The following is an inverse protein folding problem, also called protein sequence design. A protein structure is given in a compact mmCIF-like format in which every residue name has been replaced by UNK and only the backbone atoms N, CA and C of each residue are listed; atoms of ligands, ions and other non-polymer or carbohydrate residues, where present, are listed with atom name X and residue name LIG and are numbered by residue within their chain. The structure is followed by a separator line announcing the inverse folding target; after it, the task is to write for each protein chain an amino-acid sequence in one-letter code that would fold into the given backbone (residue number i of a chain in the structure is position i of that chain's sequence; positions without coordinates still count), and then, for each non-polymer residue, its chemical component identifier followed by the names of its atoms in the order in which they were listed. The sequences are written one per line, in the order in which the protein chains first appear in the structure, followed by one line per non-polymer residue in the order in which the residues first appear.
data_IF_762252664522
#
_entry.id   IF_762252664522
#
_cell.length_a   1.000
_cell.length_b   1.000
_cell.length_c   1.000
_cell.angle_alpha   90.00
_cell.angle_beta   90.00
_cell.angle_gamma   90.00
#
_symmetry.space_group_name_H-M   'P 1'
#
loop_
_entity.id
_entity.type
_entity.pdbx_description
1 polymer ?
#
# COMPACT_ATOMS: atom_id res chain seq x y z
N UNK A 1 -26.36 21.89 -7.95
CA UNK A 1 -27.39 23.01 -8.00
C UNK A 1 -28.38 23.20 -8.72
N UNK A 2 -29.21 21.84 -9.52
CA UNK A 2 -30.13 21.74 -10.28
C UNK A 2 -31.67 22.13 -10.02
N UNK A 3 -31.62 21.80 -8.38
CA UNK A 3 -32.91 22.21 -7.26
C UNK A 3 -33.57 22.87 -7.76
N UNK A 4 -33.08 24.06 -7.27
CA UNK A 4 -33.58 25.72 -7.16
C UNK A 4 -34.42 25.86 -8.10
N UNK A 5 -34.17 25.83 -9.47
CA UNK A 5 -34.71 25.98 -10.65
C UNK A 5 -35.89 25.45 -11.25
N UNK A 6 -35.60 23.96 -10.77
CA UNK A 6 -36.90 23.14 -10.85
C UNK A 6 -38.07 23.08 -9.71
N UNK A 7 -37.33 23.36 -8.48
CA UNK A 7 -38.45 23.88 -7.69
C UNK A 7 -39.61 24.89 -8.76
N UNK A 8 -38.92 25.86 -8.86
CA UNK A 8 -39.50 27.25 -8.95
C UNK A 8 -40.66 26.87 -10.50
N UNK A 9 -40.34 25.84 -11.89
CA UNK A 9 -41.13 25.33 -12.73
C UNK A 9 -41.98 24.70 -12.33
N UNK A 10 -41.55 23.68 -11.18
CA UNK A 10 -42.70 22.86 -10.48
C UNK A 10 -43.90 23.73 -9.72
N UNK A 11 -43.44 24.74 -9.06
CA UNK A 11 -44.53 25.39 -8.69
C UNK A 11 -45.59 26.23 -9.60
N UNK A 12 -45.01 26.89 -10.65
CA UNK A 12 -45.54 27.31 -11.99
C UNK A 12 -46.51 26.18 -12.54
N UNK A 13 -45.74 25.00 -12.85
CA UNK A 13 -46.96 23.85 -13.02
C UNK A 13 -47.86 23.70 -12.17
N UNK A 14 -47.64 23.75 -11.07
CA UNK A 14 -48.79 23.74 -10.11
C UNK A 14 -49.48 24.73 -10.45
N UNK A 15 -49.08 25.47 -10.09
CA UNK A 15 -50.21 26.80 -10.11
C UNK A 15 -51.01 27.18 -11.84
N UNK A 16 -50.40 26.27 -13.00
CA UNK A 16 -50.70 26.57 -14.23
C UNK A 16 -52.31 25.16 -14.12
N UNK A 17 -51.75 23.94 -13.69
CA UNK A 17 -53.06 23.04 -13.03
C UNK A 17 -53.94 23.38 -12.39
N UNK A 18 -53.73 23.63 -11.41
CA UNK A 18 -54.84 24.65 -10.46
C UNK A 18 -55.79 25.73 -11.52
N UNK A 19 -55.18 26.49 -12.12
CA UNK A 19 -56.22 27.29 -12.53
C UNK A 19 -57.09 26.42 -13.95
N UNK A 20 -56.82 25.51 -14.29
CA UNK A 20 -57.50 24.59 -14.99
C UNK A 20 -58.58 23.64 -14.99
N UNK A 21 -57.98 23.03 -13.37
CA UNK A 21 -58.98 22.36 -12.72
C UNK A 21 -60.09 23.04 -12.06
N UNK A 22 -61.28 21.59 -11.79
CA UNK A 22 -62.04 21.90 -11.40
C UNK A 22 -62.25 21.39 -9.73
N UNK A 23 -63.27 22.18 -8.52
CA UNK A 23 -63.02 21.38 -7.54
C UNK A 23 -62.69 20.46 -7.14
N UNK A 24 -63.26 19.52 -7.86
CA UNK A 24 -62.90 18.04 -7.78
C UNK A 24 -61.59 17.10 -7.80
N UNK A 25 -60.70 18.22 -9.20
CA UNK A 25 -59.78 17.63 -9.77
C UNK A 25 -58.63 18.54 -9.22
N UNK A 26 -58.37 19.73 -8.58
CA UNK A 26 -57.40 20.18 -7.85
C UNK A 26 -57.88 19.58 -6.29
N UNK A 27 -58.63 18.77 -5.68
CA UNK A 27 -58.93 18.13 -4.92
C UNK A 27 -57.65 16.90 -5.41
N UNK A 28 -58.15 16.11 -6.24
CA UNK A 28 -57.13 15.33 -6.10
C UNK A 28 -55.42 15.40 -6.79
N UNK A 29 -55.58 16.40 -7.41
CA UNK A 29 -53.67 17.00 -7.42
C UNK A 29 -53.57 17.33 -6.06
N UNK A 30 -54.42 18.29 -5.16
CA UNK A 30 -53.59 18.40 -3.96
C UNK A 30 -53.06 16.96 -2.87
N UNK A 31 -54.32 15.86 -3.28
CA UNK A 31 -54.13 14.80 -2.52
C UNK A 31 -52.62 14.11 -3.08
N UNK A 32 -52.74 14.14 -4.37
CA UNK A 32 -51.08 13.51 -5.38
C UNK A 32 -49.90 14.44 -4.34
N UNK A 33 -49.83 15.66 -4.33
CA UNK A 33 -48.92 16.48 -3.79
C UNK A 33 -48.59 16.17 -2.66
N UNK A 34 -49.50 15.85 -1.31
CA UNK A 34 -49.56 15.47 -0.34
C UNK A 34 -48.76 13.93 0.09
N UNK A 35 -49.28 12.92 -1.13
CA UNK A 35 -48.97 11.64 -0.80
C UNK A 35 -47.40 11.75 -0.86
N UNK A 36 -47.17 12.78 -2.36
CA UNK A 36 -45.65 12.61 -2.65
C UNK A 36 -44.89 13.49 -1.79
N UNK A 37 -45.12 14.54 -1.25
CA UNK A 37 -44.51 14.79 0.12
C UNK A 37 -44.40 13.87 1.35
N UNK A 38 -45.24 13.05 1.48
CA UNK A 38 -45.04 11.82 2.52
C UNK A 38 -44.37 11.05 2.20
N UNK A 39 -44.53 10.42 0.70
CA UNK A 39 -43.51 9.52 0.53
C UNK A 39 -42.16 9.99 0.31
N UNK A 40 -42.00 11.36 0.27
CA UNK A 40 -40.48 11.67 0.65
C UNK A 40 -40.17 12.26 2.30
N UNK A 41 -41.01 12.74 3.01
CA UNK A 41 -40.87 12.88 4.10
C UNK A 41 -41.14 11.25 4.81
N UNK A 42 -41.68 10.25 4.58
CA UNK A 42 -41.40 8.53 4.84
C UNK A 42 -40.36 8.43 4.40
N UNK A 43 -39.31 8.96 3.87
CA UNK A 43 -38.09 8.84 3.70
C UNK A 43 -37.54 8.28 5.22
N UNK A 44 -37.11 6.85 5.60
CA UNK A 44 -36.09 6.37 6.60
C UNK A 44 -35.09 7.32 7.18
N UNK A 45 -35.81 7.63 8.41
CA UNK A 45 -34.64 8.84 9.39
C UNK A 45 -32.95 8.06 9.01
N UNK A 46 -32.83 8.81 7.87
CA UNK A 46 -31.33 8.46 7.86
C UNK A 46 -30.22 7.50 8.93
N UNK A 47 -29.92 6.45 8.76
CA UNK A 47 -29.41 6.16 10.20
C UNK A 47 -28.31 6.95 10.61
N UNK A 48 -28.67 7.48 11.92
CA UNK A 48 -27.37 8.22 12.49
C UNK A 48 -26.38 7.18 12.30
N UNK A 49 -25.07 7.74 11.77
CA UNK A 49 -23.80 6.64 12.01
C UNK A 49 -23.95 6.63 13.23
N UNK A 50 -24.08 5.52 13.97
CA UNK A 50 -23.58 5.17 15.30
C UNK A 50 -21.63 5.38 14.88
N UNK A 51 -20.91 5.44 16.37
CA UNK A 51 -19.25 5.55 16.16
C UNK A 51 -19.17 4.18 16.72
N UNK A 52 -18.55 3.49 15.99
CA UNK A 52 -18.57 2.68 16.56
C UNK A 52 -17.16 2.05 15.97
N UNK A 53 -16.24 3.49 16.33
CA UNK A 53 -14.91 3.43 16.21
C UNK A 53 -14.30 2.50 17.41
N UNK A 54 -13.30 1.60 17.53
CA UNK A 54 -13.01 0.62 18.35
C UNK A 54 -11.93 1.55 19.76
N UNK A 55 -12.47 1.44 20.55
CA UNK A 55 -11.98 1.93 22.17
C UNK A 55 -10.15 2.31 21.97
N UNK A 56 -9.61 1.74 21.56
CA UNK A 56 -8.26 1.34 21.25
C UNK A 56 -7.48 2.75 20.39
N UNK A 57 -8.19 2.95 19.38
CA UNK A 57 -8.09 4.24 18.66
C UNK A 57 -8.19 5.55 19.80
N UNK A 58 -8.92 5.66 20.46
CA UNK A 58 -8.50 7.03 21.10
C UNK A 58 -7.34 6.61 22.39
N UNK A 59 -7.06 5.52 22.53
CA UNK A 59 -5.46 5.27 23.20
C UNK A 59 -4.31 6.07 22.25
N UNK A 60 -4.48 5.45 21.06
CA UNK A 60 -3.38 6.03 19.99
C UNK A 60 -2.92 7.48 20.06
N UNK A 61 -4.39 8.75 20.58
CA UNK A 61 -3.95 9.86 19.91
C UNK A 61 -3.30 10.45 20.97
N UNK A 62 -2.36 9.87 21.70
CA UNK A 62 -0.90 10.78 22.28
C UNK A 62 0.20 9.88 22.35
N UNK A 63 0.32 8.81 21.36
CA UNK A 63 1.53 8.42 20.71
C UNK A 63 1.80 9.01 19.46
N UNK A 64 3.00 8.80 19.21
CA UNK A 64 4.12 9.21 18.02
C UNK A 64 4.52 8.46 16.81
N UNK A 65 4.55 8.57 15.86
CA UNK A 65 4.79 8.31 14.31
C UNK A 65 3.32 7.64 13.63
N UNK A 66 3.88 6.41 12.66
CA UNK A 66 2.71 6.30 11.58
C UNK A 66 1.96 4.91 12.43
N UNK A 67 0.80 5.03 11.74
CA UNK A 67 -0.02 3.91 12.23
C UNK A 67 -0.56 3.10 10.88
N UNK A 68 -0.11 1.84 11.22
CA UNK A 68 -0.47 1.17 10.08
C UNK A 68 -1.96 0.08 10.44
N UNK A 69 -2.82 0.10 9.86
CA UNK A 69 -4.22 -0.68 10.04
C UNK A 69 -4.04 -1.72 9.01
N UNK A 70 -4.13 -3.44 9.60
CA UNK A 70 -4.44 -4.13 8.43
C UNK A 70 -6.04 -4.26 9.00
N UNK A 71 -6.87 -4.79 7.34
CA UNK A 71 -5.84 -5.06 5.93
C UNK A 71 -5.78 -4.22 5.69
N UNK A 72 -4.71 -3.25 5.11
CA UNK A 72 -4.08 -2.31 4.58
C UNK A 72 -5.16 -1.40 3.30
N UNK A 73 -6.13 -2.28 2.55
CA UNK A 73 -6.99 -2.01 1.60
C UNK A 73 -8.32 -2.22 1.86
N UNK A 74 -9.06 -2.32 2.50
CA UNK A 74 -10.43 -3.13 2.94
C UNK A 74 -11.48 -2.97 1.73
N UNK A 75 -11.06 -2.52 0.68
CA UNK A 75 -11.78 -2.09 -0.98
C UNK A 75 -13.01 -1.13 -0.43
N UNK A 76 -13.72 -2.14 1.05
CA UNK A 76 -15.16 -1.53 0.73
C UNK A 76 -15.30 -0.06 1.22
N UNK A 77 -16.27 0.35 0.59
CA UNK A 77 -16.53 1.95 1.36
C UNK A 77 -17.23 1.95 2.86
N UNK A 78 -17.39 0.95 3.58
CA UNK A 78 -17.10 1.09 5.12
C UNK A 78 -16.11 0.91 5.78
N UNK A 79 -15.05 -0.18 4.79
CA UNK A 79 -14.07 0.41 5.49
C UNK A 79 -12.82 1.22 5.18
N UNK A 80 -13.49 1.91 4.23
CA UNK A 80 -12.81 3.48 3.97
C UNK A 80 -13.27 4.26 5.17
N UNK A 81 -13.92 4.19 5.44
CA UNK A 81 -14.85 5.15 5.83
C UNK A 81 -14.84 4.86 7.59
N UNK A 82 -14.51 3.58 7.87
CA UNK A 82 -13.73 3.49 9.61
C UNK A 82 -12.59 3.82 9.35
N UNK A 83 -11.68 3.63 8.71
CA UNK A 83 -10.11 4.20 8.33
C UNK A 83 -10.05 6.07 8.52
N UNK A 84 -11.16 6.89 7.99
CA UNK A 84 -10.96 7.74 7.83
C UNK A 84 -11.60 8.21 9.52
N UNK A 85 -12.29 7.65 10.43
CA UNK A 85 -13.06 7.97 11.68
C UNK A 85 -12.08 7.63 12.34
N UNK A 86 -11.36 6.95 12.75
CA UNK A 86 -10.23 5.76 13.22
C UNK A 86 -9.23 7.20 12.98
N UNK A 87 -8.79 7.74 12.28
CA UNK A 87 -7.68 8.91 11.94
C UNK A 87 -8.14 10.03 12.38
N UNK A 88 -9.71 10.10 12.05
CA UNK A 88 -10.00 11.72 13.27
C UNK A 88 -10.27 11.32 14.57
N UNK A 89 -10.28 10.14 15.22
CA UNK A 89 -10.05 9.95 16.62
C UNK A 89 -8.32 10.05 16.98
N UNK A 90 -7.85 9.51 16.49
CA UNK A 90 -6.25 9.12 16.94
C UNK A 90 -5.70 10.44 16.51
N UNK A 91 -6.19 11.54 15.62
CA UNK A 91 -5.48 12.66 14.83
C UNK A 91 -3.30 12.21 14.08
N UNK A 92 -3.18 10.78 13.99
CA UNK A 92 -1.88 10.39 13.57
C UNK A 92 -1.92 9.99 11.72
N UNK A 93 -0.77 10.35 11.13
CA UNK A 93 -0.70 9.37 10.16
C UNK A 93 -0.98 8.47 9.83
N UNK A 94 -1.52 7.20 8.99
CA UNK A 94 -2.15 6.15 8.92
C UNK A 94 -1.24 5.49 7.30
N UNK A 95 -1.06 4.46 7.50
CA UNK A 95 -0.74 3.86 6.02
C UNK A 95 -2.00 3.03 5.77
N UNK A 96 -2.54 3.03 4.12
CA UNK A 96 -3.67 2.33 4.16
C UNK A 96 -5.14 3.07 4.48
N UNK A 97 -4.88 4.79 4.60
CA UNK A 97 -6.07 5.65 4.87
C UNK A 97 -7.04 5.88 3.22
N UNK A 98 -8.01 5.78 3.53
CA UNK A 98 -8.63 6.32 2.18
C UNK A 98 -8.41 8.12 1.89
N UNK A 99 -7.91 7.99 0.43
CA UNK A 99 -7.90 9.27 0.08
C UNK A 99 -8.63 8.87 -1.64
N UNK A 100 -9.38 10.46 -2.26
CA UNK A 100 -10.33 10.11 -2.99
C UNK A 100 -9.14 9.58 -4.53
N UNK A 101 -7.83 10.10 -3.96
CA UNK A 101 -6.97 9.36 -5.44
C UNK A 101 -5.43 9.18 -4.71
N UNK A 102 -5.57 7.73 -4.56
CA UNK A 102 -4.51 7.35 -3.42
C UNK A 102 -3.13 7.37 -4.48
N UNK A 103 -2.07 7.94 -3.42
CA UNK A 103 -0.84 8.60 -4.25
C UNK A 103 -0.31 7.03 -4.48
N UNK A 104 0.83 6.85 -5.49
CA UNK A 104 1.63 6.09 -5.14
C UNK A 104 2.42 6.05 -4.00
N UNK A 105 2.74 4.63 -3.69
CA UNK A 105 3.14 4.18 -2.47
C UNK A 105 3.86 2.84 -2.55
N UNK A 106 5.14 2.86 -2.87
CA UNK A 106 6.32 1.89 -3.14
C UNK A 106 6.40 1.65 -1.54
N UNK A 107 6.31 2.16 -0.75
CA UNK A 107 6.48 1.44 0.74
C UNK A 107 5.90 0.13 0.54
N UNK A 108 4.32 0.21 0.34
CA UNK A 108 3.57 -0.87 0.25
C UNK A 108 3.32 -2.13 -0.36
N UNK A 109 4.19 -1.58 -1.55
CA UNK A 109 4.17 -2.72 -2.47
C UNK A 109 6.04 -3.48 -2.02
N UNK A 110 6.71 -2.88 -2.07
CA UNK A 110 8.35 -3.24 -2.21
C UNK A 110 8.60 -3.30 -0.63
N UNK A 111 8.69 -2.81 0.09
CA UNK A 111 9.26 -2.54 1.43
C UNK A 111 9.36 -4.29 2.38
N UNK A 112 10.35 -4.01 2.92
CA UNK A 112 10.54 -5.03 3.78
C UNK A 112 9.07 -5.09 4.94
N UNK A 113 8.39 -6.50 4.77
CA UNK A 113 7.24 -6.37 5.71
C UNK A 113 6.00 -6.26 5.59
N UNK A 114 6.21 -4.52 4.53
CA UNK A 114 4.54 -3.91 4.48
C UNK A 114 4.23 -4.71 2.80
N UNK A 115 5.05 -5.10 2.03
CA UNK A 115 4.84 -6.35 1.11
C UNK A 115 4.10 -7.10 1.37
N UNK A 116 4.30 -8.13 2.31
CA UNK A 116 3.82 -9.44 2.44
C UNK A 116 2.52 -8.67 3.50
N UNK A 117 2.23 -7.36 4.00
CA UNK A 117 1.40 -7.73 5.09
C UNK A 117 0.09 -6.42 4.14
N UNK A 118 0.58 -6.02 3.55
CA UNK A 118 -0.49 -5.69 2.56
C UNK A 118 -1.48 -6.37 1.52
N UNK A 119 -0.33 -7.48 1.21
CA UNK A 119 -1.16 -8.80 -0.06
C UNK A 119 -1.44 -9.70 0.98
N UNK A 120 -1.35 -10.17 2.58
CA UNK A 120 -1.38 -10.79 3.50
C UNK A 120 -1.16 -12.02 3.08
N UNK A 121 -0.06 -12.43 2.61
CA UNK A 121 0.75 -13.28 1.64
C UNK A 121 1.77 -13.34 2.25
N UNK A 122 2.29 -15.06 2.39
CA UNK A 122 3.33 -15.15 3.84
C UNK A 122 4.61 -16.39 3.16
N UNK A 123 4.23 -16.56 2.07
CA UNK A 123 4.98 -17.66 1.10
C UNK A 123 6.07 -16.73 0.40
N UNK A 124 5.79 -15.04 0.56
CA UNK A 124 6.84 -14.26 0.98
C UNK A 124 7.41 -14.10 -0.74
N UNK A 125 6.65 -13.36 -1.98
CA UNK A 125 7.19 -13.32 -3.09
C UNK A 125 8.24 -11.95 -3.02
N UNK A 126 8.92 -12.00 -2.51
CA UNK A 126 10.47 -11.07 -2.17
C UNK A 126 11.44 -11.72 -2.74
N UNK A 127 12.21 -10.74 -3.31
CA UNK A 127 13.45 -10.37 -3.84
C UNK A 127 14.60 -9.23 -2.92
N UNK A 128 15.56 -8.95 -1.87
CA UNK A 128 15.81 -10.73 -1.28
C UNK A 128 14.70 -10.75 -0.19
N UNK A 129 15.03 -11.86 0.35
CA UNK A 129 13.82 -12.81 0.99
C UNK A 129 13.77 -12.19 2.52
N UNK A 130 12.74 -11.24 2.89
CA UNK A 130 12.58 -10.75 3.82
C UNK A 130 12.74 -11.36 5.31
N UNK A 131 14.39 -10.98 5.56
CA UNK A 131 14.02 -11.65 7.50
C UNK A 131 13.83 -9.91 8.43
N UNK A 132 14.23 -10.64 9.80
CA UNK A 132 13.44 -9.73 10.62
C UNK A 132 14.11 -8.43 10.42
N UNK A 133 15.33 -8.43 10.78
CA UNK A 133 16.27 -6.65 10.32
C UNK A 133 15.97 -6.35 9.45
N UNK A 134 15.05 -6.71 8.54
CA UNK A 134 15.05 -5.95 7.36
C UNK A 134 13.51 -5.18 7.55
N UNK A 135 12.41 -5.87 8.21
CA UNK A 135 11.67 -5.70 8.65
C UNK A 135 11.49 -4.79 9.27
N UNK A 136 12.12 -5.12 10.62
CA UNK A 136 12.10 -3.96 11.81
C UNK A 136 13.25 -2.29 10.97
N UNK A 137 14.01 -2.31 10.74
CA UNK A 137 14.35 -1.72 10.21
C UNK A 137 13.39 -0.83 8.84
N UNK A 138 12.77 -1.18 8.18
CA UNK A 138 11.65 -0.62 7.44
C UNK A 138 10.89 -0.19 8.31
N UNK A 139 10.43 -0.36 9.10
CA UNK A 139 9.15 0.20 10.00
C UNK A 139 9.87 1.13 10.80
N UNK A 140 11.42 1.40 11.42
CA UNK A 140 11.53 2.36 12.21
C UNK A 140 11.54 2.81 11.12
N UNK A 141 12.39 3.17 10.29
CA UNK A 141 12.62 4.81 9.08
C UNK A 141 11.22 4.77 8.79
N UNK A 142 9.93 4.26 8.30
CA UNK A 142 9.01 4.70 8.10
C UNK A 142 8.19 5.17 9.28
N UNK A 143 8.86 5.25 10.99
CA UNK A 143 8.05 5.70 12.02
C UNK A 143 6.71 4.69 12.50
N UNK A 144 6.52 3.37 11.62
CA UNK A 144 5.41 2.71 11.85
C UNK A 144 5.78 2.01 13.42
N UNK A 145 5.05 2.39 14.56
CA UNK A 145 5.39 2.11 15.77
C UNK A 145 3.75 1.04 16.24
N UNK A 146 2.82 1.51 15.31
CA UNK A 146 1.99 0.69 15.57
C UNK A 146 1.01 -0.02 14.79
N UNK A 147 0.82 -1.01 15.01
CA UNK A 147 0.14 -1.97 14.28
C UNK A 147 -1.12 -2.43 14.62
N UNK A 148 -2.12 -1.63 14.43
CA UNK A 148 -3.95 -2.24 14.55
C UNK A 148 -4.11 -3.36 13.34
N UNK A 149 -4.93 -4.43 14.29
CA UNK A 149 -5.57 -5.91 13.42
C UNK A 149 -7.03 -6.27 13.33
N UNK A 150 -7.34 -5.77 12.69
CA UNK A 150 -9.04 -6.03 12.47
C UNK A 150 -9.36 -7.35 11.88
N UNK A 151 -8.99 -8.38 13.42
CA UNK A 151 -9.03 -9.75 12.80
C UNK A 151 -10.98 -10.30 12.19
N UNK A 152 -11.81 -9.62 12.71
CA UNK A 152 -13.04 -9.20 11.88
C UNK A 152 -13.09 -9.59 10.31
N UNK A 153 -12.03 -8.94 9.43
CA UNK A 153 -11.86 -8.30 8.39
C UNK A 153 -11.19 -9.80 7.61
N UNK A 154 -10.22 -10.09 8.45
CA UNK A 154 -9.51 -11.11 8.13
C UNK A 154 -9.82 -12.85 7.59
N UNK A 155 -9.52 -13.47 6.97
CA UNK A 155 -9.78 -14.32 6.76
C UNK A 155 -8.87 -15.79 7.42
N UNK A 156 -8.86 -16.89 7.62
CA UNK A 156 -8.32 -17.59 8.99
C UNK A 156 -6.92 -17.45 8.30
N UNK A 157 -6.84 -17.40 7.01
CA UNK A 157 -5.38 -17.82 6.04
C UNK A 157 -4.74 -16.44 6.43
N UNK A 158 -5.25 -15.36 6.18
CA UNK A 158 -5.03 -13.80 6.30
C UNK A 158 -4.55 -13.82 7.40
N UNK A 159 -4.94 -13.95 8.81
CA UNK A 159 -4.96 -13.98 9.94
C UNK A 159 -3.67 -14.69 10.68
N UNK A 160 -3.71 -15.85 10.05
CA UNK A 160 -2.02 -17.04 10.09
C UNK A 160 -1.27 -16.19 9.77
N UNK A 161 -1.53 -15.37 8.63
CA UNK A 161 -0.12 -14.75 8.31
C UNK A 161 0.37 -13.69 9.09
N UNK A 162 -0.84 -12.90 9.64
CA UNK A 162 -0.25 -11.95 10.16
C UNK A 162 0.37 -12.39 11.86
N UNK A 163 -0.12 -13.75 11.91
CA UNK A 163 0.40 -14.03 13.42
C UNK A 163 2.35 -14.76 12.70
N UNK A 164 2.09 -15.25 11.58
CA UNK A 164 3.26 -16.00 10.84
C UNK A 164 4.56 -14.47 11.44
N UNK A 165 4.22 -13.69 10.32
CA UNK A 165 5.11 -12.10 10.61
C UNK A 165 5.48 -11.73 11.81
N UNK A 166 4.06 -11.15 12.65
CA UNK A 166 4.43 -10.38 13.68
C UNK A 166 4.50 -11.40 15.04
N UNK A 167 4.14 -12.25 15.06
CA UNK A 167 4.54 -13.29 17.01
C UNK A 167 5.65 -14.25 15.87
N UNK A 168 5.44 -14.74 15.06
CA UNK A 168 6.51 -15.97 14.74
C UNK A 168 8.02 -14.96 14.54
N UNK A 169 7.98 -14.65 13.46
CA UNK A 169 9.17 -13.85 12.68
C UNK A 169 9.61 -12.48 13.71
N UNK A 170 8.79 -12.07 13.99
CA UNK A 170 9.43 -10.53 14.73
C UNK A 170 8.86 -10.93 16.24
N UNK A 171 8.65 -12.05 16.78
CA UNK A 171 8.59 -12.36 18.37
C UNK A 171 7.83 -11.07 18.76
N UNK A 172 6.82 -10.96 18.07
CA UNK A 172 5.65 -9.55 18.84
C UNK A 172 4.59 -10.36 19.81
N UNK A 173 4.01 -9.60 20.79
CA UNK A 173 2.92 -9.77 21.38
C UNK A 173 1.65 -8.58 20.46
N UNK A 174 0.73 -8.83 20.68
CA UNK A 174 -0.10 -8.07 21.10
C UNK A 174 -0.09 -7.49 22.60
N UNK A 175 0.48 -6.09 22.73
CA UNK A 175 -0.19 -5.09 23.51
C UNK A 175 -1.53 -5.26 24.42
N UNK A 176 -2.60 -4.99 23.23
CA UNK A 176 -4.18 -5.14 23.81
C UNK A 176 -4.33 -5.54 22.36
N UNK A 177 -6.01 -6.27 23.10
CA UNK A 177 -6.75 -7.32 22.58
C UNK A 177 -8.17 -6.32 23.35
N UNK A 178 -8.85 -6.23 22.10
CA UNK A 178 -10.31 -5.49 22.37
C UNK A 178 -11.19 -5.85 21.53
N UNK A 179 -12.29 -6.98 22.13
CA UNK A 179 -13.05 -7.62 20.96
C UNK A 179 -11.96 -7.83 19.77
N UNK A 180 -12.38 -8.04 18.27
CA UNK A 180 -11.40 -8.86 17.19
C UNK A 180 -10.21 -7.79 16.67
N UNK A 181 -10.23 -6.66 17.32
CA UNK A 181 -8.89 -5.77 17.65
C UNK A 181 -7.44 -5.80 18.08
N UNK A 182 -6.68 -6.55 17.61
CA UNK A 182 -5.60 -6.48 18.41
C UNK A 182 -4.50 -5.15 17.98
N UNK A 183 -3.74 -4.75 18.84
CA UNK A 183 -3.09 -3.85 18.62
C UNK A 183 -1.23 -4.42 18.85
N UNK A 184 -0.65 -4.46 18.06
CA UNK A 184 0.80 -4.66 18.22
C UNK A 184 1.77 -3.24 18.58
N UNK A 185 2.99 -2.94 19.11
CA UNK A 185 3.40 -2.04 19.52
C UNK A 185 5.16 -2.71 19.02
N UNK A 186 5.75 -1.91 18.13
CA UNK A 186 7.19 -2.51 17.40
C UNK A 186 7.90 -1.60 18.60
N UNK A 187 8.81 -2.69 18.88
CA UNK A 187 9.99 -2.02 20.32
C UNK A 187 10.91 -1.05 18.91
N UNK A 188 11.28 -0.18 19.88
CA UNK A 188 12.17 0.76 19.35
C UNK A 188 13.72 -0.25 18.30
N UNK A 189 13.86 0.72 17.43
CA UNK A 189 14.89 -0.79 16.98
C UNK A 189 15.79 0.93 15.90
N UNK A 190 17.48 0.91 15.85
CA UNK A 190 18.21 1.43 15.15
C UNK A 190 17.74 0.91 14.35
N UNK A 191 17.52 1.67 12.69
CA UNK A 191 17.40 1.22 11.42
C UNK A 191 18.38 0.89 11.06
N UNK A 192 18.69 -0.08 9.78
CA UNK A 192 19.99 -0.61 9.50
C UNK A 192 19.60 -0.18 7.93
N UNK A 193 20.81 0.11 7.10
CA UNK A 193 20.70 0.12 5.57
C UNK A 193 19.46 -1.58 4.80
N UNK A 194 18.79 -0.78 4.17
CA UNK A 194 17.87 -1.97 3.38
C UNK A 194 17.66 -1.41 2.10
N UNK A 195 17.34 -2.68 1.27
CA UNK A 195 17.10 -2.28 -0.10
C UNK A 195 16.04 -2.81 -0.55
N UNK A 196 14.85 -2.75 -1.66
CA UNK A 196 13.91 -3.60 -1.80
C UNK A 196 13.44 -3.40 -3.29
N UNK A 197 12.58 -4.22 -4.26
CA UNK A 197 12.34 -4.15 -5.39
C UNK A 197 11.20 -3.35 -5.30
N UNK A 198 11.15 -2.28 -6.92
CA UNK A 198 9.69 -2.12 -7.12
C UNK A 198 9.11 -2.30 -8.25
N UNK A 199 8.87 -1.41 -8.92
CA UNK A 199 8.43 -1.74 -10.62
C UNK A 199 9.57 -2.10 -11.47
N UNK A 200 8.79 -2.65 -12.70
CA UNK A 200 9.41 -3.61 -13.58
C UNK A 200 9.85 -4.47 -13.13
N UNK A 201 9.86 -5.67 -12.49
CA UNK A 201 9.91 -6.75 -12.51
C UNK A 201 9.40 -7.39 -12.44
N UNK A 202 8.93 -8.38 -13.45
CA UNK A 202 8.20 -9.54 -13.30
C UNK A 202 7.68 -10.13 -12.29
N UNK A 203 6.96 -11.40 -12.01
CA UNK A 203 6.72 -12.24 -10.59
C UNK A 203 7.99 -13.45 -10.50
N UNK A 204 7.80 -13.58 -9.56
CA UNK A 204 9.23 -14.37 -9.09
C UNK A 204 8.77 -16.12 -10.16
N UNK A 205 10.18 -16.81 -10.12
CA UNK A 205 9.96 -17.96 -10.90
C UNK A 205 11.12 -18.30 -10.43
N UNK A 206 10.74 -19.51 -9.62
CA UNK A 206 11.85 -21.02 -9.22
C UNK A 206 12.04 -22.39 -9.63
N UNK A 207 13.00 -22.71 -9.80
CA UNK A 207 13.64 -23.68 -10.10
C UNK A 207 14.76 -24.42 -9.55
N UNK A 208 14.97 -25.76 -9.16
CA UNK A 208 15.94 -26.49 -8.39
C UNK A 208 15.87 -25.45 -7.04
N UNK A 209 14.99 -24.87 -5.86
CA UNK A 209 15.56 -24.05 -5.09
C UNK A 209 16.28 -22.57 -5.61
N UNK A 210 16.34 -22.33 -6.74
CA UNK A 210 16.73 -20.86 -6.90
C UNK A 210 15.01 -20.08 -7.29
N UNK A 211 15.70 -18.99 -6.42
CA UNK A 211 14.49 -18.02 -6.70
C UNK A 211 14.84 -16.75 -7.22
N UNK A 212 14.17 -16.18 -8.76
CA UNK A 212 14.77 -15.36 -9.60
C UNK A 212 13.23 -14.38 -10.04
N UNK A 213 13.86 -13.08 -10.26
CA UNK A 213 12.52 -11.99 -11.00
C UNK A 213 13.51 -11.67 -12.13
N UNK A 214 12.48 -11.37 -13.34
CA UNK A 214 13.25 -11.16 -14.59
C UNK A 214 12.20 -9.86 -14.85
N UNK A 215 13.59 -8.50 -14.76
CA UNK A 215 13.43 -7.58 -15.76
C UNK A 215 12.68 -7.19 -16.62
N UNK A 216 12.37 -6.31 -16.87
CA UNK A 216 11.11 -5.88 -18.04
C UNK A 216 12.65 -4.90 -18.97
N UNK A 217 12.25 -3.97 -19.51
CA UNK A 217 13.70 -3.16 -19.72
C UNK A 217 14.09 -1.97 -18.91
N UNK A 218 13.06 -1.41 -17.96
CA UNK A 218 13.76 -1.07 -16.70
C UNK A 218 12.96 -1.86 -15.33
N UNK A 219 14.35 -1.74 -14.82
CA UNK A 219 14.15 -2.35 -13.26
C UNK A 219 14.31 -1.35 -11.93
N UNK A 220 13.38 -1.20 -11.47
CA UNK A 220 13.49 -0.13 -10.31
C UNK A 220 13.66 -1.01 -8.59
N UNK A 221 14.36 -0.32 -7.88
CA UNK A 221 14.77 -0.55 -6.72
C UNK A 221 14.47 0.90 -5.81
N UNK A 222 14.61 0.64 -4.67
CA UNK A 222 14.76 2.04 -3.52
C UNK A 222 15.75 1.37 -2.44
N UNK A 223 16.76 1.88 -2.07
CA UNK A 223 17.92 2.09 -1.42
C UNK A 223 18.00 2.92 -0.26
N UNK A 224 17.65 2.29 0.96
CA UNK A 224 17.38 3.16 2.14
C UNK A 224 18.53 3.46 3.13
N UNK A 225 18.94 4.72 3.07
CA UNK A 225 20.08 5.25 4.14
C UNK A 225 19.17 5.49 5.43
N UNK A 226 18.80 4.77 6.81
CA UNK A 226 18.38 5.38 7.85
C UNK A 226 18.77 6.39 8.33
N UNK A 227 20.19 6.79 8.45
CA UNK A 227 21.24 7.62 9.23
C UNK A 227 20.99 9.06 8.87
N UNK A 228 21.04 9.67 9.82
CA UNK A 228 21.23 11.41 9.61
C UNK A 228 22.59 11.77 9.03
N UNK A 229 23.00 11.19 8.61
CA UNK A 229 24.57 11.95 7.43
C UNK A 229 24.97 10.47 6.66
N UNK A 230 25.36 11.28 5.72
CA UNK A 230 25.88 10.21 4.71
C UNK A 230 26.82 9.35 4.45
N UNK A 231 26.21 8.08 4.22
CA UNK A 231 26.94 6.43 4.04
C UNK A 231 27.57 5.92 2.89
N UNK A 232 28.66 5.34 2.96
CA UNK A 232 29.43 4.52 2.08
C UNK A 232 28.85 3.42 1.78
N UNK A 233 28.48 2.85 0.60
CA UNK A 233 27.73 1.37 0.69
C UNK A 233 28.78 0.52 -0.35
N UNK A 234 28.07 -0.48 -0.01
CA UNK A 234 28.64 -1.48 -1.22
C UNK A 234 26.98 -2.34 -1.63
N UNK A 235 26.41 -2.27 -2.43
CA UNK A 235 25.55 -2.62 -2.84
C UNK A 235 25.46 -4.13 -3.57
N UNK A 236 25.36 -5.32 -3.71
CA UNK A 236 25.80 -6.18 -4.13
C UNK A 236 24.13 -6.54 -4.89
N UNK A 237 24.58 -6.70 -6.17
CA UNK A 237 23.79 -7.58 -7.06
C UNK A 237 23.56 -8.86 -7.71
N UNK A 238 23.06 -9.95 -7.90
CA UNK A 238 23.04 -11.72 -8.01
C UNK A 238 22.04 -11.58 -9.51
N UNK A 239 23.14 -10.90 -10.32
CA UNK A 239 22.12 -10.91 -11.85
C UNK A 239 22.87 -11.81 -13.14
N UNK A 240 21.87 -11.72 -13.73
CA UNK A 240 22.35 -12.94 -15.59
C UNK A 240 21.62 -12.58 -16.23
N UNK A 241 21.87 -11.99 -17.57
CA UNK A 241 21.55 -11.93 -18.65
C UNK A 241 20.90 -12.72 -19.76
N UNK A 242 19.27 -12.52 -19.74
CA UNK A 242 18.79 -13.43 -20.55
C UNK A 242 18.98 -13.44 -21.96
N UNK A 243 19.77 -14.53 -22.60
CA UNK A 243 20.52 -15.11 -23.64
C UNK A 243 21.82 -14.33 -24.58
N UNK A 244 22.13 -13.20 -24.34
CA UNK A 244 23.34 -12.42 -24.44
C UNK A 244 23.72 -11.38 -24.07
N UNK A 245 24.75 -11.04 -23.60
CA UNK A 245 25.64 -10.26 -22.90
C UNK A 245 24.41 -8.57 -22.80
N UNK A 246 24.21 -8.35 -22.20
CA UNK A 246 23.53 -6.82 -21.60
C UNK A 246 24.34 -5.59 -21.15
N UNK A 247 24.16 -4.37 -21.79
CA UNK A 247 24.57 -3.47 -20.64
C UNK A 247 23.59 -3.04 -20.20
N UNK A 248 23.68 -2.94 -19.28
CA UNK A 248 22.94 -2.21 -18.26
C UNK A 248 23.70 -1.07 -17.74
N UNK A 249 22.44 0.31 -18.14
CA UNK A 249 22.87 1.58 -17.69
C UNK A 249 22.24 1.41 -16.58
N UNK A 250 23.02 2.23 -15.02
CA UNK A 250 22.51 2.44 -13.96
C UNK A 250 21.88 4.09 -13.63
N UNK A 251 20.75 4.03 -13.01
CA UNK A 251 20.15 5.55 -12.97
C UNK A 251 20.24 5.63 -11.25
N UNK A 252 20.37 6.57 -10.92
CA UNK A 252 20.43 7.07 -9.52
C UNK A 252 19.78 7.88 -9.60
N UNK A 253 19.06 8.39 -8.48
CA UNK A 253 17.88 9.44 -8.39
C UNK A 253 18.13 9.85 -9.57
N UNK A 254 17.66 9.82 -10.70
CA UNK A 254 17.63 10.21 -12.04
C UNK A 254 18.60 10.96 -13.05
N UNK A 255 19.74 10.54 -11.92
CA UNK A 255 21.27 11.14 -12.58
C UNK A 255 21.77 9.29 -13.04
N UNK A 256 22.74 9.34 -14.23
CA UNK A 256 23.51 8.32 -14.46
C UNK A 256 24.62 8.05 -13.75
N UNK A 257 24.83 6.83 -13.09
CA UNK A 257 25.72 6.47 -12.29
C UNK A 257 26.87 5.90 -13.14
N UNK A 258 26.28 5.23 -14.32
CA UNK A 258 27.53 4.53 -14.94
C UNK A 258 26.54 3.24 -15.96
N UNK A 259 27.76 2.20 -15.97
CA UNK A 259 27.11 1.18 -16.96
C UNK A 259 28.08 -0.17 -16.49
N UNK A 260 27.26 -1.50 -16.08
CA UNK A 260 27.65 -2.72 -16.05
C UNK A 260 27.50 -3.70 -17.55
N UNK A 261 28.32 -4.66 -17.85
CA UNK A 261 27.90 -5.27 -18.77
C UNK A 261 27.18 -7.08 -17.58
N UNK A 262 26.08 -6.91 -17.67
CA UNK A 262 25.83 -8.43 -17.24
C UNK A 262 25.46 -9.84 -18.67
N UNK A 263 26.68 -10.71 -18.40
CA UNK A 263 26.08 -12.31 -19.02
C UNK A 263 25.58 -13.37 -18.50
N UNK A 264 24.89 -13.97 -19.82
CA UNK A 264 23.98 -15.22 -20.04
C UNK A 264 24.99 -16.39 -19.42
N UNK A 265 26.10 -16.31 -18.29
CA UNK A 265 26.55 -17.36 -18.40
C UNK A 265 26.60 -17.80 -16.62
N UNK A 266 25.24 -18.12 -16.23
CA UNK A 266 25.01 -18.07 -14.66
C UNK A 266 25.31 -16.90 -13.70
N UNK A 267 24.44 -16.97 -12.89
CA UNK A 267 24.76 -15.42 -12.28
C UNK A 267 25.57 -15.33 -11.75
N UNK A 268 26.35 -14.02 -11.58
CA UNK A 268 27.32 -13.07 -11.31
C UNK A 268 26.96 -11.96 -10.47
N UNK A 269 27.64 -12.03 -9.41
CA UNK A 269 27.71 -11.00 -8.14
C UNK A 269 28.59 -9.42 -8.60
N UNK A 270 27.65 -8.54 -9.04
CA UNK A 270 28.15 -7.54 -9.13
C UNK A 270 28.06 -6.56 -8.15
N UNK A 271 28.76 -5.61 -7.87
CA UNK A 271 29.06 -4.61 -6.65
C UNK A 271 29.23 -3.21 -7.13
N UNK A 272 28.34 -2.60 -6.85
CA UNK A 272 28.11 -0.93 -6.72
C UNK A 272 28.92 -0.10 -5.38
N UNK A 273 29.92 0.38 -5.40
CA UNK A 273 30.22 1.65 -4.51
C UNK A 273 29.48 2.29 -4.41
N UNK A 274 28.44 3.03 -3.17
CA UNK A 274 27.29 4.67 -3.54
C UNK A 274 27.91 5.02 -2.49
N UNK A 275 28.03 6.23 -2.53
CA UNK A 275 27.64 6.98 -0.86
C UNK A 275 26.44 7.69 -1.07
N UNK A 276 25.51 7.45 -0.44
CA UNK A 276 24.22 7.80 -0.28
C UNK A 276 24.08 9.22 0.94
N UNK A 277 23.43 9.82 0.35
CA UNK A 277 22.49 10.96 1.61
C UNK A 277 21.70 10.16 2.33
N UNK A 278 21.34 10.84 3.86
CA UNK A 278 19.95 10.47 4.49
C UNK A 278 18.79 10.31 3.39
N UNK A 279 17.96 9.13 3.65
CA UNK A 279 16.96 9.08 3.14
C UNK A 279 16.78 7.89 2.36
N UNK A 280 16.04 8.05 1.43
CA UNK A 280 15.50 7.05 0.37
C UNK A 280 15.72 6.91 -0.89
N UNK A 281 16.63 6.23 -1.93
CA UNK A 281 17.05 6.72 -2.73
C UNK A 281 16.24 5.69 -4.07
N UNK A 282 16.14 6.23 -5.36
CA UNK A 282 15.46 5.19 -6.07
C UNK A 282 16.78 5.08 -7.14
N UNK A 283 17.31 3.78 -7.40
CA UNK A 283 17.41 3.07 -8.43
C UNK A 283 16.89 2.16 -9.34
N UNK A 284 17.37 2.74 -10.74
CA UNK A 284 16.60 2.28 -11.72
C UNK A 284 17.81 1.79 -12.91
N UNK A 285 17.65 0.55 -13.36
CA UNK A 285 18.15 -0.72 -13.89
C UNK A 285 17.70 -0.36 -15.60
N UNK A 286 18.42 -0.01 -16.34
CA UNK A 286 18.10 -0.03 -18.06
C UNK A 286 18.74 -1.32 -18.72
N UNK A 287 18.02 -1.71 -19.65
CA UNK A 287 18.21 -2.45 -20.89
C UNK A 287 17.88 -3.15 -21.60
N UNK A 288 18.39 -3.21 -22.85
CA UNK A 288 17.48 -3.27 -24.02
C UNK A 288 16.93 -5.02 -23.26
N UNK A 289 15.64 -5.23 -23.71
CA UNK A 289 14.43 -7.10 -23.35
C UNK A 289 14.90 -7.77 -25.23
N UNK A 290 14.93 -9.18 -24.85
CA UNK A 290 14.36 -10.15 -25.83
C UNK A 290 13.09 -10.62 -25.25
N UNK A 291 12.29 -11.19 -26.18
CA UNK A 291 10.93 -12.21 -25.78
C UNK A 291 11.16 -13.39 -25.50
N UNK A 292 11.16 -13.57 -23.85
CA UNK A 292 11.16 -14.98 -23.92
C UNK A 292 9.95 -15.67 -24.71
N UNK A 293 10.27 -16.81 -25.16
CA UNK A 293 9.83 -17.71 -25.93
C UNK A 293 8.70 -19.12 -25.29
N UNK A 294 9.00 -19.11 -24.04
CA UNK A 294 8.06 -19.59 -23.25
C UNK A 294 6.64 -19.06 -22.48
N UNK A 295 6.95 -17.46 -22.26
CA UNK A 295 5.83 -17.00 -21.62
C UNK A 295 5.76 -15.26 -22.22
N UNK A 296 6.10 -15.28 -23.78
CA UNK A 296 5.53 -14.55 -24.33
C UNK A 296 6.03 -13.07 -23.78
N UNK A 297 6.89 -12.86 -23.06
CA UNK A 297 6.85 -11.64 -22.10
C UNK A 297 8.46 -10.70 -22.31
N UNK A 298 8.18 -9.51 -22.80
CA UNK A 298 9.63 -8.88 -22.73
C UNK A 298 10.53 -9.25 -21.61
N UNK A 299 11.56 -9.70 -21.35
CA UNK A 299 12.58 -9.75 -20.70
C UNK A 299 14.20 -9.59 -20.44
N UNK A 300 14.78 -9.13 -19.80
CA UNK A 300 15.97 -8.41 -20.00
C UNK A 300 17.17 -9.17 -18.91
N UNK A 301 17.05 -8.92 -17.27
CA UNK A 301 18.26 -9.16 -16.52
C UNK A 301 16.97 -9.95 -15.73
N UNK A 302 17.82 -10.86 -15.18
CA UNK A 302 17.10 -11.91 -13.67
C UNK A 302 17.89 -11.57 -12.76
N UNK A 303 17.74 -10.82 -11.81
CA UNK A 303 17.96 -10.66 -10.24
C UNK A 303 17.34 -11.69 -9.34
N UNK A 304 18.39 -12.45 -8.47
CA UNK A 304 18.28 -13.73 -7.56
C UNK A 304 18.82 -13.51 -6.11
N UNK A 305 19.36 -12.18 -6.18
CA UNK A 305 20.19 -11.71 -4.87
C UNK A 305 20.51 -10.05 -4.99
N UNK A 306 19.89 -9.11 -4.16
CA UNK A 306 20.09 -7.69 -3.82
C UNK A 306 20.89 -7.71 -1.98
N UNK A 307 22.06 -7.54 -1.84
CA UNK A 307 22.07 -6.93 -0.35
C UNK A 307 23.19 -5.71 -0.51
N UNK A 308 22.40 -4.86 0.83
CA UNK A 308 23.16 -3.36 1.01
C UNK A 308 24.18 -4.12 2.09
N UNK A 309 25.69 -3.48 2.04
CA UNK A 309 26.45 -3.06 3.06
C UNK A 309 26.87 -1.89 3.33
N UNK A 310 27.01 -1.57 4.42
CA UNK A 310 27.04 -0.48 4.89
C UNK A 310 29.21 -0.37 4.78
N UNK A 311 29.55 0.08 4.50
CA UNK A 311 31.35 0.47 4.60
C UNK A 311 31.63 1.51 5.32
N UNK A 312 32.19 1.12 6.57
CA UNK A 312 33.08 1.52 7.84
C UNK A 312 34.09 2.73 7.59
#
# INVERSE_FOLDING_TARGET
MAMIPLAVVAALGVRYLLSRFSGRQCLALLGLLLALGLIDLARPQLAVLVDDTPAVYASLAHEQGTLLVLPLNSGTLAGKSASLRAQMVHGRPIIGGYATRQPDYPLVRGAPLMSQLNRLDCDGDTIPPVDATMARSALAYYQIRQIVVHTERLSEGEERCVQIWLEGRLGWQPERIVGPVRLYTAPPFAAQPFVFLDRGWHDIEEVDGRRWRWMTEQGRMYLVNPADHPQSFALRLGLESFTSPRRVHIVLNGQSYGDIVVTPAGIRTYTLLLTLEPGQHHMQLEATTAQDPHAQRPISIAIEAVDVVSLR
#
